data_IF_950035456550
#
_entry.id   IF_950035456550
#
_cell.length_a   1.000
_cell.length_b   1.000
_cell.length_c   1.000
_cell.angle_alpha   90.00
_cell.angle_beta   90.00
_cell.angle_gamma   90.00
#
_symmetry.space_group_name_H-M   'P 1'
#
loop_
_entity.id
_entity.type
_entity.pdbx_description
1 polymer ?
#
# COMPACT_ATOMS: atom_id res chain seq x y z
N UNK A 1 4.54 -13.98 8.30
CA UNK A 1 4.13 -14.13 9.66
C UNK A 1 2.89 -13.99 9.95
N UNK A 2 2.90 -14.23 10.88
CA UNK A 2 0.43 -13.92 11.60
C UNK A 2 0.70 -12.33 11.97
N UNK A 3 -0.38 -12.03 11.22
CA UNK A 3 -0.51 -10.34 11.48
C UNK A 3 -2.07 -10.26 11.37
N UNK A 4 -2.32 -9.24 12.32
CA UNK A 4 -3.52 -8.54 12.67
C UNK A 4 -3.73 -7.30 12.33
N UNK A 5 -4.38 -6.88 11.74
CA UNK A 5 -5.16 -5.60 10.81
C UNK A 5 -6.20 -5.04 11.16
N UNK A 6 -6.17 -3.45 11.46
CA UNK A 6 -7.45 -3.27 11.76
C UNK A 6 -7.22 -1.84 10.58
N UNK A 7 -8.64 -1.93 9.40
CA UNK A 7 -8.45 -1.03 8.56
C UNK A 7 -9.93 -0.63 8.79
N UNK A 8 -9.42 1.16 8.82
CA UNK A 8 -10.61 1.95 8.47
C UNK A 8 -10.57 2.54 6.87
N UNK A 9 -11.81 2.25 6.25
CA UNK A 9 -11.96 2.63 5.17
C UNK A 9 -11.96 4.07 4.97
N UNK A 10 -12.05 4.83 4.05
CA UNK A 10 -12.49 5.81 3.79
C UNK A 10 -13.93 6.42 3.92
N UNK A 11 -15.29 5.62 3.53
CA UNK A 11 -16.58 5.98 4.50
C UNK A 11 -16.77 5.67 5.78
N UNK A 12 -15.88 5.61 6.69
CA UNK A 12 -15.57 5.43 7.96
C UNK A 12 -15.99 3.91 8.32
N UNK A 13 -16.11 3.24 7.35
CA UNK A 13 -16.30 1.18 7.75
C UNK A 13 -14.85 0.83 8.23
N UNK A 14 -15.17 0.35 9.51
CA UNK A 14 -13.89 -0.34 10.31
C UNK A 14 -14.25 -1.99 9.94
N UNK A 15 -13.16 -2.56 9.56
CA UNK A 15 -12.39 -4.24 9.44
C UNK A 15 -11.76 -4.73 10.21
N UNK A 16 -11.57 -5.65 10.49
CA UNK A 16 -10.92 -6.33 11.31
C UNK A 16 -10.27 -7.99 10.50
N UNK A 17 -8.97 -7.99 10.28
CA UNK A 17 -8.79 -9.22 9.05
C UNK A 17 -7.25 -9.75 9.89
N UNK A 18 -6.98 -11.22 10.13
CA UNK A 18 -5.79 -11.46 10.10
C UNK A 18 -5.60 -12.13 9.15
N UNK A 19 -4.24 -12.48 8.85
CA UNK A 19 -3.09 -13.47 8.37
C UNK A 19 -1.77 -13.68 8.28
N UNK A 20 -1.65 -14.94 7.63
CA UNK A 20 -0.03 -14.93 7.43
C UNK A 20 0.24 -14.29 6.74
N UNK A 21 1.32 -13.17 6.88
CA UNK A 21 1.77 -12.20 5.96
C UNK A 21 3.53 -12.81 5.55
N UNK A 22 3.28 -12.49 4.07
CA UNK A 22 4.53 -12.94 3.44
C UNK A 22 5.06 -11.63 3.64
N UNK A 23 5.12 -10.38 2.75
CA UNK A 23 5.38 -8.61 2.95
C UNK A 23 3.91 -8.25 2.81
N UNK A 24 4.30 -6.97 3.36
CA UNK A 24 3.40 -5.39 2.94
C UNK A 24 4.11 -4.23 2.97
N UNK A 25 2.99 -3.40 2.01
CA UNK A 25 3.17 -2.28 1.44
C UNK A 25 2.13 -1.38 1.84
N UNK A 26 2.66 0.06 2.32
CA UNK A 26 1.60 0.87 2.62
C UNK A 26 1.85 2.28 1.90
N UNK A 27 1.14 2.67 1.20
CA UNK A 27 1.79 3.22 -0.05
C UNK A 27 1.09 5.05 -0.39
N UNK A 28 1.74 5.85 -0.25
CA UNK A 28 1.00 7.44 -0.21
C UNK A 28 1.30 7.67 -1.67
N UNK A 29 2.33 6.86 -2.63
CA UNK A 29 2.86 6.89 -3.94
C UNK A 29 2.91 5.62 -5.04
N UNK A 30 2.71 5.45 -6.01
CA UNK A 30 2.46 4.41 -6.71
C UNK A 30 4.06 3.92 -7.09
N UNK A 31 4.97 4.37 -7.01
CA UNK A 31 6.57 3.77 -6.97
C UNK A 31 7.29 3.77 -6.11
N UNK A 32 7.74 2.63 -5.54
CA UNK A 32 8.76 2.03 -4.66
C UNK A 32 10.56 1.81 -5.14
N UNK A 33 11.94 2.32 -4.66
CA UNK A 33 12.85 1.30 -4.99
C UNK A 33 13.13 2.02 -6.43
N UNK A 34 13.93 2.43 -7.36
CA UNK A 34 14.47 2.79 -8.49
C UNK A 34 13.20 2.20 -9.51
N UNK A 35 11.60 2.89 -9.15
CA UNK A 35 10.85 2.93 -9.51
C UNK A 35 9.47 1.50 -10.30
N UNK A 36 10.13 1.10 -9.11
CA UNK A 36 8.79 -0.14 -9.19
C UNK A 36 7.54 0.04 -8.72
N UNK A 37 6.61 -0.77 -9.54
CA UNK A 37 4.98 -0.06 -9.32
C UNK A 37 4.51 -1.00 -8.28
N UNK A 38 4.76 -0.71 -7.21
CA UNK A 38 4.14 -1.44 -5.85
C UNK A 38 2.84 -1.17 -5.86
N UNK A 39 2.31 -0.12 -5.81
CA UNK A 39 1.02 0.83 -5.58
C UNK A 39 0.10 1.00 -7.08
N UNK A 40 -0.37 0.72 -7.63
CA UNK A 40 -0.44 1.00 -9.54
C UNK A 40 -1.58 2.26 -9.35
N UNK A 41 -2.49 2.10 -8.26
CA UNK A 41 -3.61 3.01 -8.12
C UNK A 41 -3.32 3.90 -7.22
N UNK A 42 -2.09 4.29 -6.64
CA UNK A 42 -1.84 5.22 -5.72
C UNK A 42 -2.34 6.71 -6.11
N UNK A 43 -3.04 7.61 -5.59
CA UNK A 43 -2.96 8.87 -5.77
C UNK A 43 -1.84 9.92 -4.40
N UNK A 44 -1.13 10.50 -4.78
CA UNK A 44 -1.07 11.51 -3.63
C UNK A 44 -1.81 12.45 -2.77
N UNK A 45 -2.64 12.46 -3.59
CA UNK A 45 -3.72 14.46 -2.83
C UNK A 45 -5.54 13.37 -2.85
N UNK A 46 -5.28 12.16 -2.55
CA UNK A 46 -6.68 11.69 -2.59
C UNK A 46 -7.36 11.62 -0.98
N UNK A 47 -6.36 11.49 0.02
CA UNK A 47 -6.29 11.60 1.29
C UNK A 47 -6.19 9.84 1.85
N UNK A 48 -6.51 9.04 1.14
CA UNK A 48 -6.37 7.59 1.86
C UNK A 48 -4.81 6.92 1.65
N UNK A 49 -4.45 5.98 1.47
CA UNK A 49 -2.96 4.99 1.78
C UNK A 49 -3.73 4.20 0.88
N UNK A 50 -2.95 3.48 -0.06
CA UNK A 50 -2.77 2.24 -1.05
C UNK A 50 -2.39 0.84 -0.34
N UNK A 51 -2.83 0.20 0.51
CA UNK A 51 -2.56 -1.15 1.12
C UNK A 51 -2.43 -2.14 0.13
N UNK A 52 -1.06 -2.69 0.19
CA UNK A 52 -0.63 -4.01 -0.65
C UNK A 52 0.13 -5.55 0.24
N UNK A 53 -0.93 -5.76 1.06
CA UNK A 53 -0.55 -7.38 1.50
C UNK A 53 -1.01 -8.61 1.20
N UNK A 54 0.48 -9.25 0.96
CA UNK A 54 1.33 -10.16 0.61
C UNK A 54 0.76 -11.48 1.08
N UNK A 55 -0.18 -13.02 1.27
CA UNK A 55 0.06 -14.14 1.68
C UNK A 55 1.30 -14.80 1.34
N UNK A 56 1.27 -15.42 2.89
CA UNK A 56 2.34 -16.56 3.20
C UNK A 56 2.48 -17.53 2.22
N UNK A 57 3.36 -17.65 1.18
CA UNK A 57 3.34 -18.45 -0.27
C UNK A 57 4.80 -19.39 -0.47
N UNK A 58 4.63 -20.18 -1.15
CA UNK A 58 6.43 -20.60 -1.69
C UNK A 58 7.47 -19.81 -2.17
N UNK A 59 8.63 -19.83 -1.82
CA UNK A 59 9.30 -18.43 -2.26
C UNK A 59 9.43 -18.96 -3.71
N UNK A 60 9.55 -19.89 -4.63
CA UNK A 60 8.99 -19.98 -5.96
C UNK A 60 8.02 -18.62 -6.16
N UNK A 61 7.03 -19.13 -6.00
CA UNK A 61 5.61 -17.98 -5.99
C UNK A 61 6.20 -17.29 -5.93
N UNK A 62 6.29 -16.45 -4.73
CA UNK A 62 6.91 -15.06 -4.12
C UNK A 62 8.00 -14.65 -5.44
N UNK A 63 8.76 -14.93 -5.94
CA UNK A 63 9.99 -14.47 -6.80
C UNK A 63 8.84 -14.90 -7.99
N UNK A 64 8.06 -15.43 -8.73
CA UNK A 64 7.35 -14.88 -10.16
C UNK A 64 6.68 -13.64 -9.55
N UNK A 65 5.95 -13.61 -8.39
CA UNK A 65 5.11 -12.86 -8.50
C UNK A 65 5.78 -11.26 -8.34
N UNK A 66 7.07 -11.32 -7.79
CA UNK A 66 8.01 -10.08 -7.25
C UNK A 66 8.36 -10.07 -9.18
N UNK A 67 8.34 -10.54 -10.13
CA UNK A 67 8.65 -9.97 -11.57
C UNK A 67 7.55 -9.18 -12.12
N UNK A 68 6.11 -9.15 -11.65
CA UNK A 68 4.74 -8.65 -12.08
C UNK A 68 5.00 -7.32 -11.98
N UNK A 69 5.88 -7.10 -10.55
CA UNK A 69 5.87 -5.91 -9.64
C UNK A 69 6.23 -4.39 -10.70
N UNK A 70 6.87 -4.75 -11.80
CA UNK A 70 7.26 -3.38 -12.36
C UNK A 70 6.20 -2.88 -13.39
N UNK A 71 5.33 -3.98 -13.82
CA UNK A 71 4.16 -3.69 -14.70
C UNK A 71 2.88 -3.54 -13.37
N UNK A 72 2.77 -3.77 -12.87
CA UNK A 72 2.05 -3.93 -11.48
C UNK A 72 1.03 -5.11 -11.58
N UNK A 73 0.95 -5.92 -12.34
CA UNK A 73 0.23 -6.56 -12.66
C UNK A 73 0.17 -7.50 -10.97
N UNK A 74 1.00 -7.80 -10.14
CA UNK A 74 1.28 -8.38 -9.06
C UNK A 74 0.03 -8.41 -8.03
N UNK A 75 -1.22 -7.34 -8.66
CA UNK A 75 -1.88 -6.72 -7.63
C UNK A 75 -3.39 -8.07 -7.93
N UNK A 76 -2.76 -8.52 -8.99
CA UNK A 76 -4.22 -9.18 -9.86
C UNK A 76 -4.15 -10.71 -9.12
N UNK A 77 -2.99 -11.16 -8.80
CA UNK A 77 -2.93 -12.65 -8.06
C UNK A 77 -3.88 -12.52 -6.72
N UNK A 78 -4.19 -13.53 -6.53
CA UNK A 78 -5.41 -13.95 -5.44
C UNK A 78 -5.07 -14.26 -4.37
N UNK A 79 -3.79 -13.97 -3.95
CA UNK A 79 -3.11 -13.81 -2.76
C UNK A 79 -2.71 -12.67 -2.27
N UNK A 80 -2.91 -11.67 -3.24
CA UNK A 80 -2.45 -9.83 -3.16
C UNK A 80 -3.97 -9.74 -2.46
N UNK A 81 -3.90 -8.96 -1.09
CA UNK A 81 -5.14 -8.02 -1.04
C UNK A 81 -4.78 -6.46 -1.10
N UNK A 82 -5.17 -6.17 -2.23
CA UNK A 82 -4.51 -4.39 -2.78
C UNK A 82 -6.01 -3.88 -2.32
N UNK A 83 -5.89 -2.74 -1.40
CA UNK A 83 -7.39 -2.19 -1.12
C UNK A 83 -6.74 -0.36 -0.61
N UNK A 84 -7.61 0.80 -0.58
CA UNK A 84 -7.67 1.93 -0.26
C UNK A 84 -8.03 1.62 1.51
N UNK A 85 -7.30 2.56 2.66
CA UNK A 85 -7.63 2.84 3.77
C UNK A 85 -7.30 4.06 4.06
N UNK A 86 -7.84 4.91 5.17
CA UNK A 86 -7.54 6.33 5.82
C UNK A 86 -7.15 5.97 6.78
N UNK A 87 -7.22 4.97 7.61
CA UNK A 87 -5.96 4.65 8.63
C UNK A 87 -5.77 2.93 8.78
N UNK A 88 -4.87 2.40 9.18
CA UNK A 88 -4.67 1.14 8.89
C UNK A 88 -3.53 0.72 10.44
N UNK A 89 -3.67 -0.13 10.99
CA UNK A 89 -3.05 -0.72 12.14
C UNK A 89 -2.73 -1.95 11.91
N UNK A 90 -1.65 -2.58 11.76
CA UNK A 90 -0.84 -3.69 11.96
C UNK A 90 -0.05 -4.22 13.15
N UNK A 91 -0.46 -5.46 13.34
CA UNK A 91 0.06 -5.90 14.71
C UNK A 91 0.51 -7.59 14.42
N UNK A 92 2.23 -7.57 14.60
CA UNK A 92 2.77 -8.96 14.53
C UNK A 92 2.83 -9.74 15.57
N UNK A 93 3.04 -11.11 15.38
CA UNK A 93 2.60 -11.96 16.38
C UNK A 93 4.47 -11.95 16.81
N UNK A 94 4.95 -11.49 16.26
CA UNK A 94 6.66 -11.09 16.99
C UNK A 94 7.19 -9.57 16.83
N UNK A 95 7.92 -8.88 17.21
CA UNK A 95 8.99 -7.91 16.54
C UNK A 95 9.29 -8.11 15.26
N UNK A 96 9.46 -7.03 13.98
CA UNK A 96 9.90 -7.05 12.88
C UNK A 96 10.38 -6.07 12.97
N UNK A 97 11.83 -6.29 11.09
CA UNK A 97 12.07 -5.09 10.77
C UNK A 97 11.02 -4.15 9.87
N UNK A 98 11.10 -3.42 9.69
CA UNK A 98 9.73 -2.10 8.80
C UNK A 98 10.65 -1.47 8.50
N UNK A 99 10.65 -1.72 7.31
CA UNK A 99 11.63 -0.05 6.51
C UNK A 99 10.65 0.91 6.00
N UNK A 100 10.60 2.07 6.49
CA UNK A 100 10.28 3.56 5.88
C UNK A 100 10.78 4.33 5.50
N UNK A 101 10.95 4.53 4.15
CA UNK A 101 11.23 5.53 3.37
C UNK A 101 13.15 5.72 3.10
N UNK A 102 13.53 4.27 3.70
CA UNK A 102 14.74 4.05 4.27
C UNK A 102 15.24 4.01 4.90
N UNK A 103 14.24 4.28 6.38
CA UNK A 103 14.60 4.18 7.84
C UNK A 103 14.26 2.54 7.96
N UNK A 104 14.94 2.25 9.06
CA UNK A 104 14.54 0.61 9.30
C UNK A 104 13.96 0.74 10.65
N UNK A 105 13.22 0.59 11.53
CA UNK A 105 12.15 0.42 12.64
C UNK A 105 12.39 -0.97 13.22
N UNK A 106 12.38 -1.31 14.48
CA UNK A 106 12.35 -2.69 14.83
C UNK A 106 10.96 -2.27 15.85
N UNK A 107 9.79 -3.19 15.38
CA UNK A 107 8.59 -3.14 16.06
C UNK A 107 7.50 -3.91 15.73
N UNK A 108 6.53 -4.65 17.00
CA UNK A 108 5.47 -5.49 16.37
C UNK A 108 4.37 -4.51 16.01
N UNK A 109 4.22 -3.51 16.14
CA UNK A 109 2.77 -3.01 15.67
C UNK A 109 3.52 -1.42 15.18
N UNK A 110 2.68 -1.59 13.90
CA UNK A 110 2.62 0.15 12.97
C UNK A 110 1.28 0.31 13.48
N UNK A 111 1.18 1.94 12.89
CA UNK A 111 0.03 2.46 12.67
C UNK A 111 0.02 3.91 12.50
N UNK A 112 -0.94 3.73 10.62
CA UNK A 112 -0.43 4.38 9.55
C UNK A 112 -1.39 4.88 9.66
N UNK A 113 -1.39 6.58 9.23
CA UNK A 113 -3.09 7.91 8.91
C UNK A 113 -2.00 8.36 7.71
N UNK A 114 -2.95 9.00 7.32
CA UNK A 114 -2.30 10.31 5.99
C UNK A 114 -3.11 11.31 6.46
N UNK A 115 -2.09 12.43 6.76
CA UNK A 115 -1.77 13.68 6.88
C UNK A 115 -2.51 14.37 5.18
N UNK A 116 -3.91 14.75 5.43
CA UNK A 116 -4.21 15.32 3.51
C UNK A 116 -3.66 16.49 3.34
N UNK A 117 -2.67 16.35 2.37
CA UNK A 117 -2.31 17.70 1.65
C UNK A 117 -0.96 18.46 2.66
N UNK A 118 -0.66 17.84 3.38
CA UNK A 118 0.18 18.31 4.35
C UNK A 118 1.58 19.30 4.23
N UNK A 119 1.88 18.88 2.91
CA UNK A 119 3.08 19.51 1.80
C UNK A 119 2.47 19.52 0.25
N UNK A 120 3.38 20.81 0.16
CA UNK A 120 3.53 21.12 -0.72
C UNK A 120 4.72 21.58 -2.08
N UNK A 121 4.92 20.66 -3.49
CA UNK A 121 5.76 20.44 -3.65
C UNK A 121 5.78 21.53 -5.07
N UNK A 122 6.92 21.81 -6.20
CA UNK A 122 6.91 22.68 -7.10
C UNK A 122 6.81 21.23 -7.87
N UNK A 123 6.72 21.05 -8.99
CA UNK A 123 6.80 20.33 -10.27
C UNK A 123 6.67 20.80 -11.35
N UNK A 124 7.29 20.20 -12.29
CA UNK A 124 7.35 20.40 -13.71
C UNK A 124 6.41 19.60 -14.06
N UNK A 125 6.05 19.32 -15.56
CA UNK A 125 4.83 19.06 -16.30
C UNK A 125 4.83 17.28 -15.51
N UNK A 126 3.91 16.88 -15.13
CA UNK A 126 3.86 15.70 -14.22
C UNK A 126 2.97 14.83 -14.84
N UNK A 127 2.89 13.76 -15.84
CA UNK A 127 2.41 12.84 -16.49
C UNK A 127 1.87 12.11 -15.60
N UNK A 128 1.65 11.55 -14.34
CA UNK A 128 1.52 10.78 -13.81
C UNK A 128 0.18 11.54 -12.33
N UNK A 129 0.43 13.35 -12.64
CA UNK A 129 -0.45 13.88 -11.76
C UNK A 129 -1.82 14.01 -12.70
N UNK A 130 -1.41 14.24 -13.69
CA UNK A 130 -2.99 14.44 -14.50
C UNK A 130 -3.80 13.21 -14.71
N UNK A 131 -3.54 12.29 -14.28
CA UNK A 131 -4.58 10.65 -13.81
C UNK A 131 -5.53 10.83 -12.56
N UNK A 132 -4.82 11.71 -11.73
CA UNK A 132 -5.90 11.86 -10.53
C UNK A 132 -6.91 12.62 -11.05
N UNK A 133 -7.22 13.61 -11.75
CA UNK A 133 -8.28 14.18 -11.74
C UNK A 133 -9.28 13.17 -12.84
N UNK A 134 -8.70 12.33 -14.01
CA UNK A 134 -9.20 11.76 -14.40
C UNK A 134 -9.90 10.40 -13.68
N UNK A 135 -9.42 9.75 -12.63
CA UNK A 135 -10.25 8.94 -12.21
C UNK A 135 -11.41 9.46 -10.68
N UNK A 136 -11.14 10.44 -10.56
CA UNK A 136 -12.24 11.14 -10.08
C UNK A 136 -13.65 11.09 -10.23
N UNK A 137 -13.33 11.28 -11.79
CA UNK A 137 -14.69 11.67 -12.86
C UNK A 137 -15.15 10.01 -13.15
N UNK A 138 -14.25 9.48 -12.81
CA UNK A 138 -15.12 7.76 -13.21
C UNK A 138 -16.00 7.03 -11.64
N UNK A 139 -15.31 7.74 -10.86
CA UNK A 139 -15.96 6.81 -9.66
C UNK A 139 -17.28 8.22 -8.93
N UNK A 140 -17.76 8.66 -9.82
CA UNK A 140 -18.72 9.43 -9.37
C UNK A 140 -19.90 9.47 -10.63
N UNK A 141 -20.93 8.19 -10.23
CA UNK A 141 -22.11 8.89 -11.10
C UNK A 141 -22.90 7.32 -9.83
#
# INVERSE_FOLDING_TARGET
VRARFRIMADDGTAEEREMSLEMFAVCNSRLVGGGRLIAPHALMDDGVLDVCLIEEMPTLDFIALLTRVSGGEHVEDARVSYFQARELTIEFARTMKVNTDGEVLETNRCHYTVSPRAARFLAGDAPYASQSAAMKNLAGD
#
